data_IF_779876930687
#
_entry.id   IF_779876930687
#
_cell.length_a   1.000
_cell.length_b   1.000
_cell.length_c   1.000
_cell.angle_alpha   90.00
_cell.angle_beta   90.00
_cell.angle_gamma   90.00
#
_symmetry.space_group_name_H-M   'P 1'
#
loop_
_entity.id
_entity.type
_entity.pdbx_description
1 polymer ?
#
# COMPACT_ATOMS: atom_id res chain seq x y z
N UNK A 1 134.60 -42.72 30.04
CA UNK A 1 133.74 -43.47 30.52
C UNK A 1 132.95 -44.42 29.57
N UNK A 2 132.74 -45.17 29.72
CA UNK A 2 131.80 -46.37 29.65
C UNK A 2 130.55 -46.35 29.94
N UNK A 3 129.47 -45.99 29.22
CA UNK A 3 127.97 -46.24 29.38
C UNK A 3 127.88 -47.49 30.22
N UNK A 4 127.04 -47.03 31.35
CA UNK A 4 126.71 -48.33 32.28
C UNK A 4 125.29 -48.37 32.73
N UNK A 5 124.71 -49.15 33.35
CA UNK A 5 123.48 -49.28 33.74
C UNK A 5 123.58 -49.60 35.19
N UNK A 6 122.39 -49.11 36.14
CA UNK A 6 122.66 -48.79 37.77
C UNK A 6 121.11 -49.53 37.50
N UNK A 7 121.12 -50.57 38.44
CA UNK A 7 119.71 -51.38 39.33
C UNK A 7 118.90 -50.13 39.44
N UNK A 8 117.54 -50.25 39.78
CA UNK A 8 116.73 -49.56 40.31
C UNK A 8 116.57 -49.28 41.80
N UNK A 9 117.39 -50.38 42.13
CA UNK A 9 117.94 -50.34 43.88
C UNK A 9 119.04 -49.51 44.17
N UNK A 10 120.27 -49.23 43.10
CA UNK A 10 121.20 -48.40 43.29
C UNK A 10 120.84 -47.30 43.24
N UNK A 11 119.92 -46.67 42.92
CA UNK A 11 119.44 -45.17 42.41
C UNK A 11 118.91 -44.63 43.87
N UNK A 12 119.34 -43.60 44.48
CA UNK A 12 118.85 -43.04 46.14
C UNK A 12 118.31 -41.89 45.68
N UNK A 13 117.47 -41.36 46.93
CA UNK A 13 117.38 -39.96 46.76
C UNK A 13 116.48 -39.82 45.64
N UNK A 14 115.81 -40.44 45.39
CA UNK A 14 114.75 -40.19 43.99
C UNK A 14 113.59 -39.77 44.78
N UNK A 15 112.90 -38.34 44.84
CA UNK A 15 112.26 -37.92 45.63
C UNK A 15 111.12 -38.80 45.22
N UNK A 16 109.65 -38.61 46.02
CA UNK A 16 108.45 -39.11 45.78
C UNK A 16 107.56 -37.76 44.75
N UNK A 17 106.94 -38.35 43.94
CA UNK A 17 106.30 -37.00 43.12
C UNK A 17 105.13 -36.47 43.79
N UNK A 18 105.18 -34.78 43.57
CA UNK A 18 103.97 -33.93 43.84
C UNK A 18 103.79 -33.05 42.55
N UNK A 19 102.66 -32.02 42.89
CA UNK A 19 102.23 -31.31 42.08
C UNK A 19 103.42 -30.10 41.81
N UNK A 20 104.51 -30.35 42.74
CA UNK A 20 105.51 -29.15 42.39
C UNK A 20 106.68 -30.15 41.98
N UNK A 21 106.69 -31.22 42.52
CA UNK A 21 108.36 -31.95 42.38
C UNK A 21 108.16 -33.39 41.45
N UNK A 22 109.22 -33.36 40.34
CA UNK A 22 109.11 -34.58 39.67
C UNK A 22 110.09 -35.31 40.72
N UNK A 23 109.19 -36.66 40.59
CA UNK A 23 109.80 -37.71 41.33
C UNK A 23 109.06 -38.88 40.54
N UNK A 24 109.35 -40.30 41.24
CA UNK A 24 108.61 -41.82 41.58
C UNK A 24 106.86 -41.74 42.20
N UNK A 25 106.51 -42.22 41.62
CA UNK A 25 105.18 -42.05 42.30
C UNK A 25 104.56 -43.80 42.06
N UNK A 26 103.53 -43.66 43.16
CA UNK A 26 103.12 -44.62 43.34
C UNK A 26 101.55 -44.82 42.50
N UNK A 27 101.15 -45.88 41.86
CA UNK A 27 100.00 -46.22 41.55
C UNK A 27 99.12 -46.75 41.98
N UNK A 28 98.07 -45.91 41.84
CA UNK A 28 96.66 -46.46 42.32
C UNK A 28 95.89 -46.90 41.80
N UNK A 29 95.02 -47.89 41.71
CA UNK A 29 93.66 -48.57 40.57
C UNK A 29 92.52 -47.50 41.47
N UNK A 30 92.75 -46.97 42.96
CA UNK A 30 91.28 -46.48 43.57
C UNK A 30 90.73 -45.59 42.21
N UNK A 31 89.15 -44.80 42.20
CA UNK A 31 88.51 -44.73 40.93
C UNK A 31 87.95 -43.60 41.83
N UNK A 32 88.50 -42.78 43.53
CA UNK A 32 87.61 -42.04 44.01
C UNK A 32 88.90 -41.99 45.79
N UNK A 33 90.26 -41.90 44.75
CA UNK A 33 91.33 -41.36 45.45
C UNK A 33 91.25 -40.09 45.27
N UNK A 34 91.71 -39.69 46.46
CA UNK A 34 91.70 -37.77 46.73
C UNK A 34 92.88 -37.87 46.67
N UNK A 35 94.13 -38.80 46.57
CA UNK A 35 95.58 -38.61 46.60
C UNK A 35 96.46 -37.72 45.94
N UNK A 36 97.07 -36.38 46.16
CA UNK A 36 97.79 -35.87 44.53
C UNK A 36 99.20 -36.24 45.02
N UNK A 37 99.76 -37.76 45.05
CA UNK A 37 101.54 -38.17 45.54
C UNK A 37 101.19 -39.36 44.70
N UNK A 38 99.74 -40.03 44.38
CA UNK A 38 99.79 -41.62 42.95
C UNK A 38 99.41 -41.01 41.89
N UNK A 39 99.43 -41.19 41.10
CA UNK A 39 98.64 -41.76 39.69
C UNK A 39 98.06 -42.82 39.13
N UNK A 40 97.44 -42.30 38.69
CA UNK A 40 96.11 -43.58 38.35
C UNK A 40 96.47 -44.63 37.26
N UNK A 41 95.95 -45.91 37.62
CA UNK A 41 96.56 -46.57 36.74
C UNK A 41 95.33 -46.73 35.62
N UNK A 42 95.78 -47.24 34.41
CA UNK A 42 95.08 -47.42 33.32
C UNK A 42 93.37 -48.20 33.69
N UNK A 43 93.53 -48.81 34.82
CA UNK A 43 92.31 -49.96 35.31
C UNK A 43 91.36 -48.64 36.21
N UNK A 44 92.40 -47.82 36.92
CA UNK A 44 91.43 -46.68 37.56
C UNK A 44 90.92 -45.39 36.16
N UNK A 45 91.44 -45.29 35.17
CA UNK A 45 91.10 -44.52 33.77
C UNK A 45 89.92 -45.45 33.46
N UNK A 46 90.10 -46.20 32.99
CA UNK A 46 88.97 -47.26 32.39
C UNK A 46 87.87 -46.63 33.00
N UNK A 47 88.12 -47.57 34.70
CA UNK A 47 87.00 -47.33 35.47
C UNK A 47 85.76 -46.00 35.53
N UNK A 48 86.68 -45.14 35.30
CA UNK A 48 86.03 -43.64 35.57
C UNK A 48 85.44 -43.82 34.31
N UNK A 49 86.22 -44.17 33.14
CA UNK A 49 85.48 -44.06 31.71
C UNK A 49 84.13 -44.12 31.15
N UNK A 50 84.16 -45.89 31.80
CA UNK A 50 83.06 -46.71 31.64
C UNK A 50 82.13 -46.12 32.83
N UNK A 51 82.42 -45.94 34.17
CA UNK A 51 81.41 -45.12 34.78
C UNK A 51 80.68 -43.65 33.46
N UNK A 52 81.72 -42.72 33.13
CA UNK A 52 81.38 -41.33 31.91
C UNK A 52 80.64 -42.18 31.30
N UNK A 53 81.10 -43.00 30.05
CA UNK A 53 80.06 -43.65 28.91
C UNK A 53 78.93 -44.54 29.72
N UNK A 54 78.65 -44.47 31.16
CA UNK A 54 77.41 -45.18 30.96
C UNK A 54 76.29 -44.42 31.79
N UNK A 55 76.36 -42.83 31.53
CA UNK A 55 76.36 -41.44 31.91
C UNK A 55 75.54 -41.60 30.59
N UNK A 56 74.05 -40.89 31.05
CA UNK A 56 73.30 -40.46 29.82
C UNK A 56 74.00 -39.30 28.84
N UNK A 57 73.87 -39.33 27.37
CA UNK A 57 74.29 -38.67 26.57
C UNK A 57 73.93 -37.23 27.26
N UNK A 58 74.82 -36.06 26.84
CA UNK A 58 74.18 -34.74 26.88
C UNK A 58 72.85 -34.44 26.67
N UNK A 59 72.49 -34.71 25.06
CA UNK A 59 71.03 -34.98 24.43
C UNK A 59 71.01 -36.31 24.23
N UNK A 60 69.42 -36.65 25.23
CA UNK A 60 69.16 -37.68 25.37
C UNK A 60 67.58 -37.54 25.21
N UNK A 61 66.77 -38.34 25.47
CA UNK A 61 65.37 -38.20 25.89
C UNK A 61 64.51 -39.27 27.05
N UNK A 62 63.59 -38.63 27.62
CA UNK A 62 63.22 -39.23 28.86
C UNK A 62 61.58 -39.42 28.06
N UNK A 63 60.90 -40.73 28.26
CA UNK A 63 59.57 -41.03 27.72
C UNK A 63 58.58 -40.65 28.90
N UNK A 64 57.77 -40.31 28.48
CA UNK A 64 57.05 -39.25 29.76
C UNK A 64 56.90 -39.83 31.08
N UNK A 65 56.81 -41.29 30.95
CA UNK A 65 56.38 -41.73 32.42
C UNK A 65 57.85 -41.43 33.20
N UNK A 66 58.74 -41.35 32.67
CA UNK A 66 60.08 -41.36 33.57
C UNK A 66 59.95 -39.64 33.98
N UNK A 67 58.94 -38.94 33.56
CA UNK A 67 59.05 -37.12 34.24
C UNK A 67 58.46 -37.48 35.14
N UNK A 68 58.42 -37.35 36.28
CA UNK A 68 57.89 -37.22 37.64
C UNK A 68 57.75 -35.95 38.07
N UNK A 69 56.51 -35.41 39.05
CA UNK A 69 56.02 -34.34 39.66
C UNK A 69 56.12 -33.37 38.24
N UNK A 70 55.73 -33.40 37.77
CA UNK A 70 55.24 -32.21 36.60
C UNK A 70 54.07 -31.74 37.05
N UNK A 71 53.77 -30.32 37.82
CA UNK A 71 52.39 -29.90 38.74
C UNK A 71 51.46 -30.26 37.40
N UNK A 72 49.98 -29.61 37.68
CA UNK A 72 48.81 -29.45 37.38
C UNK A 72 48.91 -27.76 37.22
N UNK A 73 48.58 -27.28 35.95
CA UNK A 73 48.56 -25.90 35.44
C UNK A 73 47.46 -25.60 36.52
N UNK A 74 47.53 -23.90 36.55
CA UNK A 74 46.83 -23.58 36.97
C UNK A 74 46.94 -22.05 36.72
N UNK A 75 46.31 -21.10 36.82
CA UNK A 75 46.12 -19.56 36.51
C UNK A 75 47.42 -19.23 37.25
N UNK A 76 48.32 -19.56 38.02
CA UNK A 76 49.57 -19.38 38.76
C UNK A 76 50.78 -20.39 38.05
N UNK A 77 50.33 -21.58 37.85
CA UNK A 77 51.49 -22.50 38.16
C UNK A 77 51.21 -22.97 36.79
N UNK A 78 52.38 -23.00 36.16
CA UNK A 78 53.04 -23.73 34.64
C UNK A 78 52.89 -25.13 34.81
N UNK A 79 51.95 -26.12 34.13
CA UNK A 79 52.25 -27.78 34.05
C UNK A 79 51.28 -28.40 33.11
N UNK A 80 50.80 -29.88 33.16
CA UNK A 80 50.23 -30.67 32.51
C UNK A 80 48.65 -30.02 32.74
N UNK A 81 48.18 -29.68 31.32
CA UNK A 81 46.77 -29.30 31.53
C UNK A 81 45.64 -30.69 30.74
N UNK A 82 45.13 -30.60 31.57
CA UNK A 82 43.91 -31.37 30.79
C UNK A 82 42.69 -31.28 30.22
N UNK A 83 42.56 -31.84 28.53
CA UNK A 83 41.99 -31.01 27.73
C UNK A 83 40.60 -31.27 28.52
N UNK A 84 39.23 -30.37 27.52
CA UNK A 84 38.03 -30.50 27.89
C UNK A 84 37.35 -29.89 26.66
N UNK A 85 36.62 -30.73 26.22
CA UNK A 85 35.73 -30.32 24.87
C UNK A 85 34.21 -29.84 25.03
N UNK A 86 34.00 -29.27 26.76
CA UNK A 86 32.82 -29.02 27.42
C UNK A 86 32.78 -27.32 27.02
N UNK A 87 31.92 -26.77 26.36
CA UNK A 87 31.44 -25.38 25.73
C UNK A 87 31.20 -24.30 27.02
N UNK A 88 30.62 -24.81 28.19
CA UNK A 88 30.27 -24.20 29.44
C UNK A 88 30.66 -24.74 30.54
N UNK A 89 31.80 -25.42 30.94
CA UNK A 89 33.06 -25.42 31.81
C UNK A 89 33.29 -24.34 32.02
N UNK A 90 33.48 -24.36 33.47
CA UNK A 90 33.74 -23.17 34.86
C UNK A 90 35.19 -23.53 35.33
N UNK A 91 36.17 -24.32 34.85
CA UNK A 91 37.00 -25.25 35.13
C UNK A 91 38.02 -24.06 35.11
N UNK A 92 38.79 -23.49 35.85
CA UNK A 92 40.12 -23.12 35.49
C UNK A 92 41.28 -23.95 35.11
N UNK A 93 41.57 -25.04 35.52
CA UNK A 93 42.39 -25.87 35.45
C UNK A 93 42.36 -27.46 34.23
N UNK A 94 41.62 -26.78 32.89
CA UNK A 94 41.62 -28.00 32.38
C UNK A 94 41.82 -26.64 30.79
N UNK A 95 42.15 -27.42 29.86
CA UNK A 95 42.46 -26.09 28.63
C UNK A 95 40.98 -26.91 27.45
N UNK A 96 40.65 -25.78 26.66
CA UNK A 96 39.83 -26.18 25.98
C UNK A 96 40.08 -26.53 24.75
N UNK A 97 39.91 -27.83 24.06
CA UNK A 97 40.49 -28.41 22.75
C UNK A 97 39.72 -27.05 21.54
N UNK A 98 40.20 -27.51 20.16
CA UNK A 98 40.04 -26.86 18.97
C UNK A 98 38.28 -27.60 19.20
N UNK A 99 37.79 -28.68 19.05
CA UNK A 99 36.40 -29.05 18.93
C UNK A 99 35.29 -28.01 19.77
N UNK A 100 35.81 -27.55 21.46
CA UNK A 100 35.49 -26.45 21.92
C UNK A 100 35.20 -25.43 21.14
N UNK A 101 36.21 -25.00 21.02
CA UNK A 101 36.81 -23.44 20.47
C UNK A 101 35.76 -23.33 19.19
N UNK A 102 36.13 -24.75 17.77
CA UNK A 102 35.09 -24.68 16.79
C UNK A 102 33.37 -24.44 17.34
N UNK A 103 32.86 -25.26 17.78
CA UNK A 103 31.63 -25.07 18.64
C UNK A 103 31.12 -24.06 18.96
N UNK A 104 31.93 -23.09 19.85
CA UNK A 104 31.93 -21.67 20.28
C UNK A 104 31.94 -20.44 18.89
N UNK A 105 32.98 -21.01 17.99
CA UNK A 105 32.75 -20.25 16.84
C UNK A 105 31.80 -20.67 16.00
N UNK A 106 31.35 -21.73 15.73
CA UNK A 106 30.04 -21.77 14.76
C UNK A 106 28.88 -21.27 15.76
N UNK A 107 28.70 -21.72 16.58
CA UNK A 107 27.48 -20.40 17.62
C UNK A 107 27.59 -19.20 17.37
N UNK A 108 28.80 -18.45 17.27
CA UNK A 108 28.70 -17.39 17.82
C UNK A 108 29.03 -16.77 15.67
N UNK A 109 29.29 -17.45 15.12
CA UNK A 109 28.98 -17.69 13.49
C UNK A 109 27.63 -17.73 12.86
N UNK A 110 26.91 -18.59 14.04
CA UNK A 110 25.24 -18.52 13.43
C UNK A 110 24.71 -17.27 14.01
N UNK A 111 25.35 -16.62 15.04
CA UNK A 111 24.18 -15.32 15.26
C UNK A 111 24.42 -14.33 14.30
N UNK A 112 23.74 -13.36 14.19
CA UNK A 112 23.41 -12.43 13.25
C UNK A 112 24.20 -11.20 13.58
N UNK A 113 25.30 -10.91 12.16
CA UNK A 113 26.24 -10.01 12.45
C UNK A 113 25.90 -8.63 12.93
N UNK A 114 26.63 -7.91 13.29
CA UNK A 114 26.42 -6.85 13.92
C UNK A 114 26.54 -6.22 13.03
N UNK A 115 24.74 -5.80 13.02
CA UNK A 115 24.04 -4.63 11.79
C UNK A 115 24.12 -3.29 13.17
N UNK A 116 23.82 -1.95 11.89
CA UNK A 116 24.13 -0.90 12.68
C UNK A 116 22.44 -0.67 13.19
N UNK A 117 21.70 -1.07 11.96
CA UNK A 117 20.42 -0.94 12.01
C UNK A 117 19.56 -1.56 13.39
N UNK A 118 20.33 -2.76 13.28
CA UNK A 118 19.61 -3.61 14.57
C UNK A 118 20.33 -3.10 16.19
N UNK A 119 21.74 -2.42 15.83
CA UNK A 119 21.83 -1.62 17.21
C UNK A 119 21.41 -0.86 17.83
N UNK A 120 21.11 0.11 16.30
CA UNK A 120 19.82 2.08 16.66
C UNK A 120 19.06 0.84 17.43
N UNK A 121 17.91 0.23 17.19
CA UNK A 121 16.82 -0.39 17.53
C UNK A 121 16.98 -1.25 18.79
N UNK A 122 18.40 -2.38 19.18
CA UNK A 122 18.19 -2.68 20.31
C UNK A 122 18.75 -1.17 21.57
N UNK A 123 19.15 -0.25 20.68
CA UNK A 123 19.05 0.87 22.19
C UNK A 123 17.90 1.52 22.63
N UNK A 124 16.77 1.14 21.54
CA UNK A 124 15.56 1.76 22.04
C UNK A 124 15.05 1.81 23.56
N UNK A 125 14.85 2.82 24.41
CA UNK A 125 14.03 2.01 25.38
C UNK A 125 12.82 2.20 25.01
N UNK A 126 12.39 0.74 25.07
CA UNK A 126 11.36 -0.37 24.60
C UNK A 126 10.27 0.26 25.84
N UNK A 127 8.76 0.36 25.83
CA UNK A 127 8.07 0.71 27.20
C UNK A 127 6.28 0.12 26.30
N UNK A 128 5.86 0.05 27.08
CA UNK A 128 4.18 -0.38 26.12
C UNK A 128 3.76 0.98 25.26
N UNK A 129 3.01 0.71 24.19
CA UNK A 129 2.56 1.69 23.38
C UNK A 129 3.75 2.08 22.67
N UNK A 130 4.58 2.10 22.53
CA UNK A 130 5.99 2.43 21.75
C UNK A 130 5.98 1.84 20.74
N UNK A 131 6.35 2.47 19.11
CA UNK A 131 6.34 1.89 18.22
C UNK A 131 7.68 2.27 17.49
N UNK A 132 8.84 2.12 17.49
CA UNK A 132 9.92 1.82 16.46
C UNK A 132 9.79 2.37 15.23
N UNK A 133 10.26 3.44 15.31
CA UNK A 133 10.32 4.20 13.44
C UNK A 133 11.99 4.24 13.03
N UNK A 134 11.98 4.51 11.39
CA UNK A 134 13.57 4.67 11.24
C UNK A 134 13.37 6.23 10.65
N UNK A 135 14.52 6.44 11.48
CA UNK A 135 14.51 8.64 10.90
C UNK A 135 16.25 8.71 10.07
N UNK A 136 16.38 7.75 9.84
CA UNK A 136 17.58 7.72 8.95
C UNK A 136 18.36 6.73 8.78
N UNK A 137 19.38 6.27 8.31
CA UNK A 137 20.45 5.14 7.81
C UNK A 137 20.96 4.86 9.28
N UNK A 138 20.92 3.31 9.48
CA UNK A 138 20.87 3.18 10.90
C UNK A 138 20.66 3.72 11.81
N UNK A 139 19.61 4.98 12.02
CA UNK A 139 19.14 5.28 13.32
C UNK A 139 17.34 5.06 13.15
N UNK A 140 16.97 4.94 14.33
CA UNK A 140 15.47 4.58 14.81
C UNK A 140 15.41 5.60 16.05
N UNK A 141 14.07 5.54 16.27
CA UNK A 141 13.35 6.61 17.30
C UNK A 141 12.21 6.00 17.33
N UNK A 142 11.67 6.03 18.61
CA UNK A 142 10.25 5.92 19.53
C UNK A 142 9.06 6.93 19.13
N UNK A 143 8.12 6.13 18.79
CA UNK A 143 6.44 7.08 18.34
C UNK A 143 5.85 6.23 19.76
N UNK A 144 4.82 7.13 19.99
CA UNK A 144 3.55 6.29 20.79
C UNK A 144 2.78 6.22 19.52
N UNK A 145 2.05 4.53 19.48
CA UNK A 145 1.36 3.69 19.23
C UNK A 145 0.24 4.28 20.04
N UNK A 146 -0.72 5.27 19.52
CA UNK A 146 -1.82 5.31 19.68
C UNK A 146 -2.88 4.51 19.85
N UNK A 147 -4.25 4.55 20.73
CA UNK A 147 -5.23 3.45 20.39
C UNK A 147 -5.91 3.94 18.92
N UNK A 148 -5.87 4.57 18.31
CA UNK A 148 -6.52 5.13 17.48
C UNK A 148 -5.32 4.12 15.96
N UNK A 149 -4.05 4.50 16.46
CA UNK A 149 -3.17 4.09 15.48
C UNK A 149 -3.17 2.37 15.62
N UNK A 150 -3.80 1.99 16.64
CA UNK A 150 -3.51 0.07 17.28
C UNK A 150 -4.87 -0.54 16.64
N UNK A 151 -5.77 0.73 16.36
CA UNK A 151 -7.31 0.47 16.14
C UNK A 151 -7.16 -0.12 14.60
N UNK A 152 -6.05 0.98 14.01
CA UNK A 152 -6.52 1.41 12.52
C UNK A 152 -5.20 -0.48 11.92
N UNK A 153 -4.38 -0.47 12.81
CA UNK A 153 -3.48 -1.55 12.44
C UNK A 153 -4.32 -2.85 12.57
N UNK A 154 -5.41 -2.98 13.34
CA UNK A 154 -5.97 -4.26 13.91
C UNK A 154 -6.55 -4.62 12.73
N UNK A 155 -7.32 -3.62 12.01
CA UNK A 155 -8.50 -4.01 10.88
C UNK A 155 -7.48 -5.17 9.62
N UNK A 156 -8.24 -6.19 9.44
CA UNK A 156 -8.31 -7.43 8.78
C UNK A 156 -8.15 -6.94 6.96
N UNK A 157 -9.20 -5.50 6.76
CA UNK A 157 -8.93 -5.14 5.47
C UNK A 157 -8.86 -3.64 5.29
N UNK A 158 -9.18 -3.06 3.88
CA UNK A 158 -9.15 -1.79 3.84
C UNK A 158 -10.67 -1.24 4.16
N UNK A 159 -11.83 -2.00 3.86
CA UNK A 159 -12.96 -1.94 4.54
C UNK A 159 -13.38 -1.51 5.84
N UNK A 160 -12.38 -2.64 6.30
CA UNK A 160 -12.80 -2.51 8.05
C UNK A 160 -12.09 -1.21 8.50
N UNK A 161 -11.04 -0.34 7.52
CA UNK A 161 -10.36 0.46 8.07
C UNK A 161 -11.34 1.99 7.59
N UNK A 162 -11.93 1.78 6.40
CA UNK A 162 -12.80 2.84 6.09
C UNK A 162 -14.02 3.00 7.69
N UNK A 163 -14.48 1.64 7.29
CA UNK A 163 -15.42 1.47 8.52
C UNK A 163 -15.00 2.26 9.93
N UNK A 164 -14.12 2.04 10.57
CA UNK A 164 -13.65 2.48 11.55
C UNK A 164 -13.41 4.02 11.65
N UNK A 165 -13.11 4.33 10.52
CA UNK A 165 -13.46 6.11 10.57
C UNK A 165 -14.05 6.64 9.89
N UNK A 166 -15.66 6.06 10.01
CA UNK A 166 -16.85 6.58 9.61
C UNK A 166 -16.64 7.28 8.19
N UNK A 167 -16.40 6.03 7.51
CA UNK A 167 -16.12 7.07 6.42
C UNK A 167 -16.77 6.22 5.35
N UNK A 168 -17.52 4.91 5.65
CA UNK A 168 -18.46 4.20 4.92
C UNK A 168 -19.19 3.68 5.93
N UNK A 169 -20.65 3.36 5.11
CA UNK A 169 -22.12 2.79 6.17
C UNK A 169 -21.90 1.01 6.23
N UNK A 170 -22.50 0.53 6.89
CA UNK A 170 -22.42 -0.88 7.24
C UNK A 170 -22.19 -1.67 5.70
N UNK A 171 -22.76 -1.26 4.87
CA UNK A 171 -22.80 -2.02 3.61
C UNK A 171 -21.26 -1.91 2.41
N UNK A 172 -20.61 -0.89 3.15
CA UNK A 172 -19.25 -0.64 2.32
C UNK A 172 -19.29 0.86 1.33
N UNK A 173 -20.71 1.47 1.55
CA UNK A 173 -20.78 2.57 0.75
C UNK A 173 -20.25 4.02 1.18
N UNK A 174 -19.37 4.55 0.47
CA UNK A 174 -18.36 5.56 0.68
C UNK A 174 -18.54 7.00 0.20
N UNK A 175 -19.38 6.61 -0.59
CA UNK A 175 -19.77 8.26 -1.40
C UNK A 175 -18.94 8.15 -2.62
N UNK A 176 -17.94 7.91 -2.73
CA UNK A 176 -16.70 8.14 -4.40
C UNK A 176 -17.85 8.42 -5.12
N UNK A 177 -17.54 9.10 -5.95
CA UNK A 177 -17.73 9.42 -7.22
C UNK A 177 -17.06 8.15 -7.99
N UNK A 178 -17.52 7.64 -8.94
CA UNK A 178 -17.38 6.83 -9.92
C UNK A 178 -17.41 6.76 -11.08
N UNK A 179 -18.34 7.68 -12.18
CA UNK A 179 -18.83 7.66 -13.07
C UNK A 179 -20.05 8.54 -13.40
N UNK A 180 -20.00 9.41 -14.46
CA UNK A 180 -21.46 9.73 -15.26
C UNK A 180 -22.34 8.92 -16.19
N UNK A 181 -23.62 8.70 -16.06
CA UNK A 181 -23.85 8.09 -17.87
C UNK A 181 -24.54 9.04 -18.68
N UNK A 182 -24.75 9.70 -19.12
CA UNK A 182 -25.81 10.57 -20.14
C UNK A 182 -26.88 9.70 -21.02
N UNK A 183 -27.76 10.11 -21.06
CA UNK A 183 -29.18 9.30 -21.85
C UNK A 183 -29.52 10.76 -22.42
N UNK A 184 -29.54 11.07 -23.69
CA UNK A 184 -29.86 11.86 -24.48
C UNK A 184 -30.89 10.92 -25.87
N UNK A 185 -31.18 9.63 -25.55
CA UNK A 185 -31.97 8.84 -26.11
C UNK A 185 -32.06 7.37 -25.61
N UNK A 186 -33.57 6.85 -25.65
CA UNK A 186 -33.12 5.10 -25.69
C UNK A 186 -31.87 4.70 -25.26
N UNK A 187 -32.22 3.31 -24.34
CA UNK A 187 -30.53 2.60 -24.43
C UNK A 187 -30.89 1.48 -22.98
N UNK A 188 -29.55 1.33 -22.66
CA UNK A 188 -29.81 0.25 -21.55
C UNK A 188 -28.52 0.74 -20.68
N UNK A 189 -28.39 1.16 -19.64
CA UNK A 189 -27.86 1.37 -18.32
C UNK A 189 -27.49 -0.01 -17.88
N UNK A 190 -25.54 0.16 -17.91
CA UNK A 190 -25.25 -1.42 -17.10
C UNK A 190 -24.38 -0.27 -16.12
N UNK A 191 -24.50 -0.58 -14.41
CA UNK A 191 -23.71 0.08 -13.72
C UNK A 191 -22.09 -0.62 -13.63
N UNK A 192 -21.07 0.29 -13.68
CA UNK A 192 -19.87 0.27 -13.55
C UNK A 192 -19.79 -0.82 -12.15
N UNK A 193 -18.65 -1.78 -12.33
CA UNK A 193 -18.22 -2.60 -11.27
C UNK A 193 -18.07 -2.20 -9.92
N UNK A 194 -18.57 -2.14 -8.89
CA UNK A 194 -18.13 -1.69 -7.19
C UNK A 194 -19.06 -0.30 -7.79
N UNK A 195 -20.27 0.27 -7.93
CA UNK A 195 -21.17 0.87 -7.85
C UNK A 195 -21.96 0.40 -6.89
N UNK A 196 -22.07 1.02 -5.78
CA UNK A 196 -23.02 0.59 -4.41
C UNK A 196 -24.35 1.54 -4.29
N UNK A 197 -24.57 2.75 -5.15
CA UNK A 197 -25.43 3.74 -4.90
C UNK A 197 -25.28 4.66 -6.32
N UNK A 198 -26.60 5.32 -6.63
CA UNK A 198 -26.48 5.59 -8.26
C UNK A 198 -27.61 7.18 -7.46
N UNK A 199 -27.30 8.14 -7.95
CA UNK A 199 -28.19 9.47 -8.65
C UNK A 199 -28.81 9.28 -9.67
N UNK A 200 -30.01 9.49 -9.55
CA UNK A 200 -30.63 9.60 -11.05
C UNK A 200 -31.48 10.78 -11.43
N UNK A 201 -30.84 11.79 -12.32
CA UNK A 201 -31.72 12.64 -12.63
C UNK A 201 -32.37 12.36 -13.81
N UNK A 202 -33.77 12.19 -14.16
CA UNK A 202 -34.84 12.16 -15.46
C UNK A 202 -35.82 12.99 -15.55
N UNK A 203 -35.72 13.48 -16.57
CA UNK A 203 -37.12 14.39 -17.47
C UNK A 203 -37.57 14.04 -18.56
N UNK A 204 -38.85 14.22 -18.48
CA UNK A 204 -39.50 13.73 -19.22
C UNK A 204 -39.30 14.65 -20.65
N UNK A 205 -39.75 14.22 -22.07
CA UNK A 205 -40.06 15.75 -23.21
C UNK A 205 -41.26 16.63 -22.46
N UNK A 206 -40.61 17.51 -23.51
CA UNK A 206 -41.35 18.35 -23.32
C UNK A 206 -42.78 18.46 -24.16
N UNK A 207 -43.72 19.75 -24.46
CA UNK A 207 -45.11 19.35 -25.17
C UNK A 207 -44.80 20.21 -26.61
N UNK A 208 -45.09 20.15 -27.52
CA UNK A 208 -44.94 21.11 -28.90
C UNK A 208 -45.82 22.24 -28.65
N UNK A 209 -45.47 23.03 -28.72
CA UNK A 209 -46.63 24.38 -29.47
C UNK A 209 -47.95 24.36 -29.84
N UNK A 210 -49.10 24.94 -29.88
CA UNK A 210 -50.03 25.57 -30.65
C UNK A 210 -49.50 26.24 -31.71
N UNK A 211 -50.20 25.14 -32.85
CA UNK A 211 -49.71 25.87 -34.67
C UNK A 211 -50.98 27.02 -34.72
N UNK A 212 -51.15 27.84 -35.64
CA UNK A 212 -51.82 28.96 -36.52
C UNK A 212 -52.04 28.81 -37.43
N UNK A 213 -53.29 29.25 -37.98
CA UNK A 213 -53.92 29.80 -39.36
C UNK A 213 -55.20 30.25 -38.90
N UNK A 214 -55.32 31.76 -38.86
CA UNK A 214 -56.24 32.40 -38.88
C UNK A 214 -56.95 32.61 -40.04
N UNK A 215 -58.27 32.56 -40.59
CA UNK A 215 -58.74 32.81 -41.68
C UNK A 215 -60.12 33.61 -42.03
N UNK A 216 -59.99 33.37 -41.01
CA UNK A 216 -61.32 34.88 -40.20
C UNK A 216 -61.76 35.33 -38.47
N UNK A 217 -62.00 36.73 -38.04
CA UNK A 217 -61.87 37.43 -37.05
C UNK A 217 -63.00 36.18 -36.21
N UNK A 218 -63.01 35.05 -36.45
CA UNK A 218 -63.56 34.33 -35.23
C UNK A 218 -62.39 33.23 -34.61
N UNK A 219 -61.10 33.36 -35.02
CA UNK A 219 -60.19 32.31 -34.99
C UNK A 219 -59.10 32.78 -33.82
N UNK A 220 -58.36 32.38 -33.31
CA UNK A 220 -57.63 32.73 -32.70
C UNK A 220 -56.05 32.56 -33.24
N UNK A 221 -55.18 33.77 -33.50
CA UNK A 221 -54.42 34.17 -34.75
C UNK A 221 -52.96 33.57 -33.58
N UNK A 222 -52.93 32.73 -32.48
CA UNK A 222 -52.12 32.96 -31.74
C UNK A 222 -51.96 31.48 -31.29
N UNK A 223 -51.17 30.66 -31.51
CA UNK A 223 -51.05 29.39 -31.06
C UNK A 223 -50.04 29.20 -29.34
N UNK A 224 -50.75 28.59 -28.33
CA UNK A 224 -50.25 28.59 -27.05
C UNK A 224 -49.08 27.60 -26.93
N UNK A 225 -48.10 28.12 -26.29
CA UNK A 225 -47.04 27.33 -25.28
C UNK A 225 -46.97 25.86 -25.18
N UNK A 226 -45.92 24.87 -25.24
CA UNK A 226 -46.28 23.65 -24.82
C UNK A 226 -45.58 23.50 -23.45
N UNK A 227 -46.31 22.77 -22.32
CA UNK A 227 -45.62 22.79 -21.16
C UNK A 227 -44.34 21.81 -21.09
N UNK A 228 -43.59 21.87 -20.37
CA UNK A 228 -41.93 21.16 -19.73
C UNK A 228 -42.34 20.23 -19.02
N UNK A 229 -41.63 18.97 -19.48
CA UNK A 229 -41.38 17.75 -18.93
C UNK A 229 -40.96 17.88 -17.53
N UNK A 230 -41.91 17.69 -16.34
CA UNK A 230 -41.38 17.01 -15.54
C UNK A 230 -40.34 16.21 -15.06
N UNK A 231 -39.53 16.55 -13.83
CA UNK A 231 -38.29 15.98 -13.73
C UNK A 231 -38.07 15.21 -12.44
N UNK A 232 -37.55 14.15 -12.55
CA UNK A 232 -36.93 13.75 -10.92
C UNK A 232 -35.69 13.42 -10.66
N UNK A 233 -35.50 13.48 -9.15
CA UNK A 233 -33.91 13.05 -8.94
C UNK A 233 -33.86 12.20 -8.12
N UNK A 234 -33.42 11.20 -7.94
CA UNK A 234 -33.87 10.31 -6.56
C UNK A 234 -31.86 9.67 -6.94
N UNK A 235 -32.27 9.10 -5.72
CA UNK A 235 -30.75 8.15 -4.85
C UNK A 235 -31.52 6.25 -4.99
N UNK A 236 -30.73 5.70 -5.47
CA UNK A 236 -31.02 3.95 -5.39
C UNK A 236 -30.04 3.45 -5.32
N UNK A 237 -30.05 2.14 -4.67
CA UNK A 237 -29.09 0.73 -4.98
C UNK A 237 -29.85 0.17 -5.95
N UNK A 238 -28.62 -0.24 -7.42
CA UNK A 238 -28.88 -0.87 -8.01
C UNK A 238 -28.75 -2.04 -7.93
N UNK A 239 -29.93 -2.89 -7.85
CA UNK A 239 -30.23 -4.38 -7.82
C UNK A 239 -30.36 -5.30 -8.84
N UNK A 240 -30.04 -4.32 -10.35
CA UNK A 240 -29.94 -5.25 -11.20
C UNK A 240 -28.45 -5.10 -12.25
N UNK A 241 -28.56 -6.19 -13.26
CA UNK A 241 -26.88 -6.16 -13.70
C UNK A 241 -26.96 -4.76 -14.87
N UNK A 242 -28.82 -4.30 -15.47
CA UNK A 242 -28.61 -3.89 -16.59
C UNK A 242 -30.10 -3.34 -16.05
N UNK A 243 -30.69 -2.45 -16.66
CA UNK A 243 -31.95 -1.34 -16.65
C UNK A 243 -31.53 -0.70 -18.33
N UNK A 244 -33.44 -0.93 -18.71
CA UNK A 244 -34.02 -0.79 -19.71
C UNK A 244 -33.71 1.24 -19.73
N UNK A 245 -33.59 2.09 -20.27
CA UNK A 245 -33.85 3.75 -19.72
C UNK A 245 -34.68 3.91 -21.02
N UNK A 246 -35.84 4.74 -20.99
CA UNK A 246 -36.63 4.80 -22.38
C UNK A 246 -36.29 6.72 -22.05
N UNK A 247 -36.20 7.12 -23.01
CA UNK A 247 -35.98 9.29 -23.02
C UNK A 247 -37.41 9.53 -23.69
N UNK A 248 -38.23 10.18 -23.27
CA UNK A 248 -39.09 10.63 -23.36
C UNK A 248 -39.37 11.67 -24.79
N UNK A 249 -39.55 11.42 -26.11
CA UNK A 249 -39.74 12.26 -27.33
C UNK A 249 -40.70 13.68 -27.14
N UNK A 250 -39.85 14.87 -27.59
CA UNK A 250 -40.71 16.44 -27.59
C UNK A 250 -41.98 16.05 -28.44
N UNK A 251 -42.90 16.86 -28.04
CA UNK A 251 -43.92 16.83 -28.67
C UNK A 251 -44.15 17.53 -29.34
N UNK A 252 -44.58 16.80 -30.86
CA UNK A 252 -44.62 17.86 -32.15
C UNK A 252 -45.49 19.24 -32.19
N UNK A 253 -45.24 20.32 -32.58
CA UNK A 253 -46.01 21.24 -32.86
C UNK A 253 -47.18 20.90 -33.20
N UNK A 254 -47.92 22.02 -33.39
CA UNK A 254 -49.45 21.79 -34.31
C UNK A 254 -49.23 22.66 -35.26
N UNK A 255 -49.32 21.18 -36.49
CA UNK A 255 -49.47 21.99 -37.79
C UNK A 255 -50.76 22.62 -38.07
N UNK A 256 -50.58 24.07 -38.79
CA UNK A 256 -51.91 25.07 -39.00
C UNK A 256 -52.99 25.34 -37.37
N UNK A 257 -53.95 25.19 -37.68
CA UNK A 257 -54.87 26.01 -36.29
C UNK A 257 -55.23 24.35 -35.67
N UNK A 258 -54.02 23.53 -35.20
CA UNK A 258 -54.35 22.81 -34.05
C UNK A 258 -53.42 22.85 -32.95
N UNK A 259 -53.41 21.85 -32.29
CA UNK A 259 -52.76 21.36 -31.07
C UNK A 259 -51.47 21.15 -31.09
N UNK A 260 -50.65 21.82 -30.18
CA UNK A 260 -49.15 20.96 -30.13
C UNK A 260 -49.52 18.97 -29.19
N UNK A 261 -48.60 18.44 -29.76
CA UNK A 261 -48.70 17.30 -28.76
C UNK A 261 -48.12 17.36 -27.23
N UNK A 262 -49.10 16.80 -27.13
CA UNK A 262 -48.00 15.94 -25.32
C UNK A 262 -46.31 15.90 -25.90
N UNK A 263 -45.20 15.62 -24.31
CA UNK A 263 -43.62 15.25 -25.00
C UNK A 263 -44.26 14.04 -24.05
N UNK A 264 -43.33 12.55 -24.43
CA UNK A 264 -43.55 11.70 -23.68
C UNK A 264 -42.57 11.42 -22.72
N UNK A 265 -43.17 10.68 -21.85
CA UNK A 265 -42.48 10.11 -20.33
C UNK A 265 -40.95 9.72 -20.51
N UNK A 266 -40.17 9.92 -19.69
CA UNK A 266 -39.14 9.60 -19.35
C UNK A 266 -39.26 8.61 -18.29
N UNK A 267 -38.53 6.83 -18.58
CA UNK A 267 -38.93 5.90 -17.39
C UNK A 267 -37.39 5.29 -17.54
N UNK A 268 -37.06 5.70 -16.28
CA UNK A 268 -35.65 4.35 -15.50
C UNK A 268 -36.38 3.16 -14.25
N UNK A 269 -36.31 2.30 -14.32
CA UNK A 269 -36.67 1.35 -13.53
C UNK A 269 -38.11 2.02 -12.87
N UNK A 270 -38.15 2.06 -11.65
CA UNK A 270 -39.69 2.42 -11.29
C UNK A 270 -40.07 3.70 -11.51
N UNK A 271 -38.88 4.86 -11.58
CA UNK A 271 -39.05 6.86 -12.35
C UNK A 271 -39.61 6.67 -13.61
N UNK A 272 -40.91 7.07 -13.32
CA UNK A 272 -41.52 7.67 -14.86
C UNK A 272 -41.58 9.42 -14.59
N UNK A 273 -40.83 10.18 -14.93
CA UNK A 273 -40.55 11.78 -15.44
C UNK A 273 -41.74 11.76 -16.77
N UNK A 274 -42.90 12.26 -16.17
CA UNK A 274 -44.07 12.66 -17.17
C UNK A 274 -43.69 13.63 -17.64
N UNK A 275 -44.02 14.14 -19.66
CA UNK A 275 -44.04 14.62 -20.19
C UNK A 275 -45.13 15.47 -20.22
N UNK A 276 -44.09 17.36 -20.72
CA UNK A 276 -45.03 17.76 -20.64
C UNK A 276 -46.56 17.88 -21.85
N UNK A 277 -47.75 18.58 -21.53
CA UNK A 277 -48.70 18.88 -22.42
C UNK A 277 -48.68 19.78 -23.26
N UNK A 278 -49.23 19.64 -24.57
CA UNK A 278 -49.18 20.55 -25.82
C UNK A 278 -49.78 21.83 -25.67
N UNK A 279 -49.33 22.92 -26.34
CA UNK A 279 -49.88 23.72 -26.21
C UNK A 279 -51.39 23.86 -27.30
N UNK A 280 -52.56 24.69 -26.53
CA UNK A 280 -53.33 24.43 -27.27
C UNK A 280 -53.59 25.47 -28.71
N UNK A 281 -54.83 25.09 -29.48
CA UNK A 281 -55.12 26.34 -30.53
C UNK A 281 -56.70 26.50 -30.47
N UNK A 282 -57.29 25.40 -29.82
CA UNK A 282 -58.76 25.66 -29.96
C UNK A 282 -59.51 26.81 -29.31
N UNK A 283 -59.99 27.63 -29.29
CA UNK A 283 -60.46 28.83 -28.60
C UNK A 283 -60.69 30.00 -29.59
N UNK A 284 -61.16 30.85 -29.06
CA UNK A 284 -62.01 32.06 -30.30
C UNK A 284 -61.05 33.51 -29.97
N UNK A 285 -60.98 33.44 -28.65
CA UNK A 285 -60.02 34.81 -27.62
C UNK A 285 -58.63 34.16 -27.21
N UNK A 286 -58.70 33.03 -26.85
CA UNK A 286 -57.18 32.60 -26.19
C UNK A 286 -57.40 31.17 -26.51
N UNK A 287 -55.89 30.78 -25.74
CA UNK A 287 -55.73 29.37 -26.22
C UNK A 287 -54.63 28.79 -24.99
N UNK A 288 -55.05 27.92 -24.23
CA UNK A 288 -54.34 27.38 -22.89
C UNK A 288 -52.83 26.99 -23.39
N UNK A 289 -52.27 27.36 -22.25
CA UNK A 289 -50.81 27.37 -22.30
C UNK A 289 -51.24 25.36 -22.02
N UNK A 290 -49.83 24.33 -22.34
CA UNK A 290 -49.92 23.10 -21.97
C UNK A 290 -49.13 23.25 -20.77
N UNK A 291 -49.91 22.12 -19.96
CA UNK A 291 -49.34 21.89 -18.54
C UNK A 291 -48.46 21.26 -18.23
N UNK A 292 -47.53 21.65 -17.70
CA UNK A 292 -45.89 20.90 -17.32
C UNK A 292 -46.20 19.82 -16.49
N UNK A 293 -45.20 18.83 -16.93
CA UNK A 293 -45.42 17.29 -16.39
C UNK A 293 -45.20 17.36 -14.52
N UNK A 294 -46.05 16.53 -14.19
CA UNK A 294 -45.96 16.47 -12.36
C UNK A 294 -45.68 15.38 -12.25
N UNK A 295 -44.31 15.23 -11.56
CA UNK A 295 -44.13 13.54 -10.72
C UNK A 295 -44.85 13.52 -9.89
N UNK A 296 -45.17 12.02 -9.63
CA UNK A 296 -45.74 11.64 -8.65
C UNK A 296 -44.89 10.78 -7.77
N UNK A 297 -43.61 10.04 -8.28
CA UNK A 297 -42.75 9.16 -7.28
C UNK A 297 -41.12 10.34 -7.44
N UNK A 298 -40.36 9.53 -6.84
CA UNK A 298 -38.83 9.75 -6.66
C UNK A 298 -38.59 10.92 -5.41
N UNK A 299 -37.58 11.01 -4.94
CA UNK A 299 -36.74 11.59 -3.60
C UNK A 299 -37.25 13.32 -3.90
N UNK A 300 -36.95 13.70 -5.06
CA UNK A 300 -37.14 15.13 -5.68
C UNK A 300 -37.58 15.08 -6.74
N UNK A 301 -39.07 16.01 -6.56
CA UNK A 301 -39.92 16.08 -7.97
C UNK A 301 -40.28 17.00 -8.23
N UNK A 302 -39.67 17.62 -9.49
CA UNK A 302 -39.95 19.25 -9.68
C UNK A 302 -40.86 19.16 -11.20
N UNK A 303 -41.77 19.56 -11.22
CA UNK A 303 -43.04 19.87 -12.08
C UNK A 303 -42.31 20.76 -13.02
N UNK A 304 -42.31 20.28 -14.50
CA UNK A 304 -41.96 21.03 -15.80
C UNK A 304 -42.89 22.33 -15.52
N UNK A 305 -42.37 23.82 -15.94
CA UNK A 305 -42.94 24.84 -16.30
C UNK A 305 -44.24 24.80 -17.15
N UNK A 306 -45.56 25.48 -17.18
CA UNK A 306 -46.26 25.55 -17.79
C UNK A 306 -46.55 26.48 -19.19
N UNK A 307 -46.57 26.16 -19.80
CA UNK A 307 -46.46 26.95 -21.18
C UNK A 307 -47.54 28.12 -21.08
N UNK A 308 -47.18 29.17 -21.87
CA UNK A 308 -47.64 30.39 -21.94
C UNK A 308 -49.39 30.54 -22.81
N UNK A 309 -50.08 31.15 -22.53
CA UNK A 309 -51.18 31.26 -23.15
C UNK A 309 -51.12 32.02 -24.33
N UNK A 310 -52.09 31.40 -25.31
CA UNK A 310 -51.84 32.52 -26.83
C UNK A 310 -53.04 33.36 -26.59
N UNK A 311 -52.79 34.39 -27.00
CA UNK A 311 -54.06 35.35 -26.50
C UNK A 311 -54.24 36.28 -27.79
N UNK A 312 -55.25 36.79 -28.08
CA UNK A 312 -55.50 37.37 -29.67
C UNK A 312 -56.61 38.66 -28.86
N UNK A 313 -56.68 39.97 -29.46
CA UNK A 313 -57.27 41.13 -29.02
C UNK A 313 -56.16 42.14 -28.91
N UNK A 314 -56.81 43.10 -28.46
CA UNK A 314 -55.86 44.21 -27.85
C UNK A 314 -54.91 44.30 -27.44
N UNK A 315 -54.42 42.90 -26.89
CA UNK A 315 -53.20 42.44 -26.46
C UNK A 315 -53.00 41.33 -26.69
N UNK A 316 -52.09 41.24 -27.95
CA UNK A 316 -51.69 40.18 -28.50
C UNK A 316 -50.47 39.48 -27.64
N UNK A 317 -50.69 38.13 -27.27
CA UNK A 317 -49.59 37.49 -26.33
C UNK A 317 -49.71 36.42 -27.18
N UNK A 318 -48.37 35.65 -27.78
CA UNK A 318 -48.05 34.21 -28.18
C UNK A 318 -47.37 33.77 -27.07
N UNK A 319 -47.79 31.96 -27.05
CA UNK A 319 -47.43 31.33 -26.03
C UNK A 319 -45.99 30.73 -26.23
N UNK A 320 -44.78 31.47 -24.46
CA UNK A 320 -43.35 30.68 -24.98
C UNK A 320 -43.25 29.33 -24.00
N UNK A 321 -43.23 28.30 -24.84
CA UNK A 321 -42.87 27.38 -24.35
C UNK A 321 -42.67 27.09 -23.05
N UNK A 322 -42.98 26.33 -21.87
CA UNK A 322 -42.28 25.91 -20.43
C UNK A 322 -41.03 25.60 -20.20
N UNK A 323 -40.42 26.54 -19.14
CA UNK A 323 -39.08 26.02 -19.12
C UNK A 323 -39.22 24.74 -17.89
N UNK A 324 -37.80 23.55 -18.50
CA UNK A 324 -37.86 22.87 -17.93
C UNK A 324 -36.78 22.69 -16.26
N UNK A 325 -36.39 21.42 -15.51
CA UNK A 325 -35.19 21.75 -14.60
C UNK A 325 -33.90 22.23 -15.42
N UNK A 326 -33.88 21.97 -16.84
CA UNK A 326 -32.49 22.56 -17.68
C UNK A 326 -32.33 23.98 -18.29
N UNK A 327 -33.21 24.39 -18.20
CA UNK A 327 -33.78 25.77 -18.68
C UNK A 327 -35.31 25.82 -19.31
N UNK A 328 -35.02 27.34 -20.55
CA UNK A 328 -35.73 28.09 -20.80
C UNK A 328 -36.51 26.92 -22.30
N UNK A 329 -37.74 27.22 -22.58
CA UNK A 329 -38.77 26.34 -23.39
C UNK A 329 -38.50 27.47 -24.42
N UNK A 330 -38.86 26.89 -25.80
CA UNK A 330 -38.89 27.68 -26.90
C UNK A 330 -39.82 28.96 -27.13
N UNK A 331 -39.28 29.45 -27.84
CA UNK A 331 -39.66 31.23 -27.60
C UNK A 331 -41.13 31.32 -28.90
N UNK A 332 -42.03 32.35 -28.51
CA UNK A 332 -43.03 32.31 -29.62
C UNK A 332 -42.50 32.91 -31.00
N UNK A 333 -43.32 32.32 -31.85
CA UNK A 333 -42.53 33.09 -33.44
C UNK A 333 -43.70 33.27 -34.24
N UNK A 334 -43.71 34.29 -35.24
CA UNK A 334 -44.24 34.76 -36.31
C UNK A 334 -43.80 33.92 -37.26
N UNK A 335 -44.47 32.97 -38.01
CA UNK A 335 -44.04 32.19 -38.87
C UNK A 335 -43.61 30.99 -38.41
N UNK A 336 -43.97 30.76 -37.10
CA UNK A 336 -43.98 29.76 -36.33
C UNK A 336 -43.01 29.30 -35.10
N UNK A 337 -43.63 28.74 -34.27
CA UNK A 337 -43.18 28.43 -32.93
C UNK A 337 -41.40 27.56 -32.68
N UNK A 338 -40.54 28.22 -32.03
CA UNK A 338 -39.47 27.79 -31.95
C UNK A 338 -39.35 26.45 -30.84
N UNK A 339 -38.55 25.60 -31.14
CA UNK A 339 -38.31 24.43 -30.19
C UNK A 339 -37.71 24.75 -29.11
N UNK A 340 -38.12 23.90 -28.38
CA UNK A 340 -37.67 23.65 -26.92
C UNK A 340 -36.43 23.77 -26.84
N UNK A 341 -35.33 24.47 -26.15
CA UNK A 341 -34.38 24.75 -25.98
C UNK A 341 -33.18 23.94 -25.46
N UNK A 342 -34.17 23.59 -23.72
CA UNK A 342 -33.20 22.77 -23.34
C UNK A 342 -33.89 21.46 -23.16
N UNK A 343 -33.45 20.26 -22.82
CA UNK A 343 -34.12 18.91 -22.31
C UNK A 343 -35.33 19.47 -21.40
N UNK A 344 -36.50 18.61 -22.04
CA UNK A 344 -37.47 18.78 -21.52
C UNK A 344 -38.64 20.13 -22.02
N UNK A 345 -38.33 20.73 -22.06
CA UNK A 345 -38.62 22.33 -22.19
C UNK A 345 -39.82 22.11 -23.64
N UNK A 346 -40.64 23.01 -23.15
CA UNK A 346 -41.26 23.00 -24.07
C UNK A 346 -41.82 23.87 -25.21
N UNK A 347 -42.09 23.51 -26.46
CA UNK A 347 -41.91 24.27 -27.56
C UNK A 347 -42.97 25.74 -27.85
N UNK A 348 -42.90 26.93 -28.49
CA UNK A 348 -43.58 27.86 -28.55
C UNK A 348 -44.65 27.58 -29.24
N UNK A 349 -45.71 28.20 -29.15
CA UNK A 349 -46.95 28.78 -30.13
C UNK A 349 -46.23 29.59 -31.57
N UNK A 350 -47.01 29.09 -32.59
CA UNK A 350 -46.94 29.68 -33.89
C UNK A 350 -47.75 31.17 -33.44
N UNK A 351 -47.23 32.35 -34.23
CA UNK A 351 -48.64 33.39 -34.38
C UNK A 351 -48.77 34.05 -35.72
N UNK A 352 -49.92 34.13 -36.27
CA UNK A 352 -50.26 35.10 -37.65
C UNK A 352 -50.66 36.16 -37.68
N UNK A 353 -49.14 37.60 -37.28
CA UNK A 353 -49.17 38.80 -37.65
C UNK A 353 -49.76 38.90 -38.39
N UNK A 354 -49.54 38.75 -39.37
CA UNK A 354 -50.31 39.69 -40.05
C UNK A 354 -51.36 39.33 -41.28
N UNK A 355 -52.25 38.51 -40.22
CA UNK A 355 -53.63 37.73 -40.87
C UNK A 355 -53.67 36.99 -42.10
N UNK A 356 -52.40 36.48 -42.60
CA UNK A 356 -51.92 36.10 -43.59
C UNK A 356 -52.69 34.49 -44.45
N UNK A 357 -54.21 34.09 -43.40
CA UNK A 357 -54.26 32.73 -43.36
C UNK A 357 -53.56 32.05 -43.34
N UNK A 358 -51.86 31.94 -43.74
CA UNK A 358 -50.81 31.17 -43.94
C UNK A 358 -50.96 30.12 -42.83
N UNK A 359 -50.75 28.43 -43.28
CA UNK A 359 -50.44 28.19 -41.92
C UNK A 359 -49.30 28.07 -40.99
N UNK A 360 -49.06 27.88 -39.61
CA UNK A 360 -47.73 28.29 -39.26
C UNK A 360 -47.31 26.94 -38.30
N UNK A 361 -46.72 26.57 -37.99
CA UNK A 361 -46.42 25.22 -36.95
C UNK A 361 -45.78 25.90 -35.92
N UNK A 362 -46.21 25.22 -35.07
CA UNK A 362 -46.02 25.56 -33.05
C UNK A 362 -44.35 24.81 -33.26
N UNK A 363 -43.90 25.22 -32.19
CA UNK A 363 -42.22 24.64 -32.09
C UNK A 363 -42.23 23.15 -31.14
N UNK A 364 -41.80 22.38 -31.97
CA UNK A 364 -41.38 20.92 -30.86
C UNK A 364 -40.84 21.19 -29.40
N UNK A 365 -41.53 20.35 -28.86
CA UNK A 365 -40.79 20.20 -27.65
C UNK A 365 -39.63 19.39 -27.63
N UNK A 366 -38.47 19.93 -26.33
CA UNK A 366 -37.29 19.00 -26.51
C UNK A 366 -37.60 18.03 -25.74
N UNK A 367 -36.90 17.13 -26.48
CA UNK A 367 -36.80 15.39 -25.53
C UNK A 367 -36.07 15.39 -24.42
N UNK A 368 -36.61 14.69 -23.69
CA UNK A 368 -36.28 14.20 -22.45
C UNK A 368 -34.91 13.86 -22.16
N UNK A 369 -34.22 13.82 -20.75
CA UNK A 369 -32.58 13.62 -20.48
C UNK A 369 -32.55 12.49 -19.49
N UNK A 370 -32.32 11.24 -19.30
CA UNK A 370 -31.50 10.74 -18.11
C UNK A 370 -30.24 11.04 -17.57
N UNK A 371 -29.75 11.20 -16.34
CA UNK A 371 -28.71 11.62 -16.04
C UNK A 371 -28.42 10.68 -14.68
N UNK A 372 -27.06 9.87 -14.95
CA UNK A 372 -27.14 8.46 -13.74
C UNK A 372 -25.43 8.85 -13.14
N UNK A 373 -25.17 9.12 -12.03
CA UNK A 373 -24.11 9.57 -11.56
C UNK A 373 -23.93 7.79 -11.15
N UNK A 374 -23.11 7.67 -10.88
CA UNK A 374 -22.40 6.13 -10.24
C UNK A 374 -21.81 6.48 -8.81
N UNK A 375 -21.92 5.97 -7.78
CA UNK A 375 -21.18 6.25 -6.52
C UNK A 375 -20.70 4.53 -5.86
N UNK A 376 -19.22 4.34 -4.79
CA UNK A 376 -18.63 3.75 -4.64
C UNK A 376 -19.13 3.59 -3.10
#
# INVERSE_FOLDING_TARGET
>A
PVSHTHPWNQITDVPAASLTVKGTVQLSSATNSTSETQAATPKAVKAAYDLAAGKAPVSHTHPWNQITDVPAASLTVKGTVQLSSATNSTSETQAATPKAVKAVYDLANGKQPADATLTALAGLATAADKLPYFTGNDTASLTTLTNVGRNILDKASTQAVIQYLGLSDASGYVGRWLNTRVFTSSGTYTPTPGTKRIRVTITGGGGGGGGCKAISNNETFFGAGGGAGGTIISIMTPTQNSYPVTIGAGGAGGVSATNGTRGGNSVFASLIAPGGAGGGKVGVTNTNGGNGGVPNIGDIRITGGDGGDGQSGNISVSGEGGASYWGGGGRAGAGGGVRGRAFGSGGGGAYDAGYSGTSMTGGKGADGVCIIEEFA
#
